data_IF_300810293435
#
_entry.id   IF_300810293435
#
_cell.length_a   1.000
_cell.length_b   1.000
_cell.length_c   1.000
_cell.angle_alpha   90.00
_cell.angle_beta   90.00
_cell.angle_gamma   90.00
#
_symmetry.space_group_name_H-M   'P 1'
#
loop_
_entity.id
_entity.type
_entity.pdbx_description
1 polymer ?
#
# COMPACT_ATOMS: atom_id res chain seq x y z
N UNK A 1 -6.17 -20.98 -4.04
CA UNK A 1 -5.06 -20.59 -3.59
C UNK A 1 -5.57 -19.43 -2.05
N UNK A 2 -4.85 -19.16 -0.97
CA UNK A 2 -5.05 -18.47 0.02
C UNK A 2 -4.03 -17.24 0.00
N UNK A 3 -4.50 -16.61 0.67
CA UNK A 3 -3.16 -15.23 1.08
C UNK A 3 -4.10 -15.06 2.43
N UNK A 4 -3.13 -15.23 3.65
CA UNK A 4 -2.82 -15.12 4.66
C UNK A 4 -2.50 -13.29 4.98
N UNK A 5 -3.50 -12.46 5.23
CA UNK A 5 -3.20 -11.32 5.22
C UNK A 5 -3.38 -10.43 6.35
N UNK A 6 -3.95 -9.40 6.70
CA UNK A 6 -4.09 -8.18 8.19
C UNK A 6 -4.74 -7.26 6.87
N UNK A 7 -6.39 -6.98 7.67
CA UNK A 7 -7.43 -5.94 6.76
C UNK A 7 -7.05 -4.60 6.73
N UNK A 8 -5.80 -3.71 7.83
CA UNK A 8 -4.89 -2.89 7.65
C UNK A 8 -3.81 -2.60 7.32
N UNK A 9 -3.30 -4.07 7.21
CA UNK A 9 -1.95 -4.00 6.79
C UNK A 9 -1.84 -3.71 4.76
N UNK A 10 -0.75 -2.20 4.45
CA UNK A 10 -0.99 -1.85 3.60
C UNK A 10 0.27 -3.20 2.76
N UNK A 11 0.91 -3.29 3.46
CA UNK A 11 1.65 -4.35 2.36
C UNK A 11 1.15 -6.12 1.94
N UNK A 12 0.30 -6.02 3.16
CA UNK A 12 -0.80 -7.31 2.54
C UNK A 12 -1.72 -6.48 1.45
N UNK A 13 -2.23 -5.49 1.60
CA UNK A 13 -2.96 -4.55 0.82
C UNK A 13 -2.36 -5.15 -0.91
N UNK A 14 -1.04 -4.38 -1.04
CA UNK A 14 -0.82 -4.86 -2.24
C UNK A 14 -0.90 -6.38 -3.03
N UNK A 15 -0.60 -7.34 -2.38
CA UNK A 15 -1.27 -8.64 -3.18
C UNK A 15 -2.33 -8.69 -2.98
N UNK A 16 -3.84 -8.09 -1.81
CA UNK A 16 -5.33 -7.97 -2.17
C UNK A 16 -5.48 -7.39 -3.73
N UNK A 17 -4.59 -6.22 -3.97
CA UNK A 17 -5.04 -5.23 -5.04
C UNK A 17 -4.54 -6.18 -6.30
N UNK A 18 -3.57 -7.12 -6.42
CA UNK A 18 -2.74 -8.04 -7.54
C UNK A 18 -4.15 -8.60 -7.72
N UNK A 19 -4.37 -9.22 -6.36
CA UNK A 19 -5.64 -10.54 -6.72
C UNK A 19 -7.05 -9.96 -7.51
N UNK A 20 -7.50 -9.01 -6.63
CA UNK A 20 -8.49 -8.40 -7.79
C UNK A 20 -8.36 -7.83 -8.82
N UNK A 21 -7.64 -7.07 -9.21
CA UNK A 21 -6.92 -6.87 -10.27
C UNK A 21 -7.27 -7.60 -11.46
N UNK A 22 -6.16 -9.26 -11.07
CA UNK A 22 -5.99 -9.75 -11.88
C UNK A 22 -7.22 -10.88 -11.85
N UNK A 23 -8.58 -10.57 -11.32
CA UNK A 23 -9.67 -11.66 -10.81
C UNK A 23 -9.10 -13.24 -10.60
N UNK A 24 -8.39 -13.10 -9.89
CA UNK A 24 -7.74 -14.66 -9.50
C UNK A 24 -8.69 -14.62 -7.93
N UNK A 25 -9.12 -15.68 -8.01
CA UNK A 25 -10.34 -16.49 -6.75
C UNK A 25 -9.29 -16.89 -5.53
N UNK A 26 -9.64 -16.42 -4.38
CA UNK A 26 -8.59 -16.41 -3.57
C UNK A 26 -9.66 -16.58 -1.92
N UNK A 27 -8.92 -17.31 -0.91
CA UNK A 27 -9.30 -17.19 0.06
C UNK A 27 -8.72 -16.21 0.80
N UNK A 28 -9.46 -15.31 1.54
CA UNK A 28 -8.04 -14.19 2.76
C UNK A 28 -8.35 -15.06 4.42
N UNK A 29 -7.40 -15.48 4.61
CA UNK A 29 -7.48 -15.49 6.19
C UNK A 29 -6.63 -14.44 6.77
N UNK A 30 -7.03 -13.57 7.43
CA UNK A 30 -6.88 -12.43 8.21
C UNK A 30 -5.90 -13.01 9.59
N UNK A 31 -4.62 -12.63 10.04
CA UNK A 31 -4.28 -13.08 11.04
C UNK A 31 -4.03 -11.92 12.49
N UNK A 32 -4.41 -12.22 13.14
CA UNK A 32 -4.19 -11.28 14.39
C UNK A 32 -2.19 -10.78 14.88
N UNK A 33 -1.67 -9.84 14.27
CA UNK A 33 -0.04 -9.84 14.32
C UNK A 33 0.07 -9.16 15.20
N UNK A 34 -0.49 -8.99 16.91
CA UNK A 34 -0.55 -8.96 17.86
C UNK A 34 -0.39 -10.33 18.32
N UNK A 35 -0.86 -10.83 18.74
CA UNK A 35 -1.39 -12.21 19.00
C UNK A 35 -1.38 -13.41 18.15
N UNK A 36 -0.34 -13.49 17.50
CA UNK A 36 -0.14 -14.38 16.33
C UNK A 36 -0.27 -16.16 16.79
N UNK A 37 -1.19 -16.92 15.79
CA UNK A 37 -1.22 -17.99 16.03
C UNK A 37 -0.24 -18.97 15.81
N UNK A 38 0.10 -19.69 16.35
CA UNK A 38 1.61 -20.52 16.16
C UNK A 38 1.92 -21.34 15.25
N UNK A 39 0.38 -21.94 14.47
CA UNK A 39 0.79 -22.76 13.45
C UNK A 39 0.87 -21.56 12.00
N UNK A 40 1.43 -20.37 12.37
CA UNK A 40 1.17 -19.43 11.00
C UNK A 40 2.74 -19.38 10.93
N UNK A 41 3.83 -19.91 11.85
CA UNK A 41 5.12 -19.60 11.90
C UNK A 41 5.58 -20.78 10.82
N UNK A 42 5.04 -21.56 10.89
CA UNK A 42 5.25 -23.03 10.02
C UNK A 42 4.62 -22.52 8.32
N UNK A 43 3.54 -21.28 8.49
CA UNK A 43 3.93 -21.02 6.79
C UNK A 43 4.92 -19.80 6.59
N UNK A 44 4.99 -18.83 7.42
CA UNK A 44 6.07 -17.95 7.61
C UNK A 44 6.26 -17.66 8.60
N UNK A 45 7.89 -18.19 8.66
CA UNK A 45 8.75 -18.04 9.38
C UNK A 45 9.46 -16.80 10.22
N UNK A 46 8.95 -15.52 10.02
CA UNK A 46 8.95 -14.27 10.09
C UNK A 46 7.52 -13.95 10.65
N UNK A 47 6.35 -14.67 10.76
CA UNK A 47 4.71 -14.26 11.39
C UNK A 47 4.35 -13.01 10.70
N UNK A 48 4.95 -12.79 9.50
CA UNK A 48 4.84 -11.71 8.71
C UNK A 48 3.55 -11.48 7.66
N UNK A 49 2.55 -10.73 7.22
CA UNK A 49 1.71 -10.75 6.09
C UNK A 49 2.47 -9.48 5.37
N UNK A 50 2.16 -10.34 3.67
CA UNK A 50 1.43 -10.95 3.36
C UNK A 50 2.01 -12.40 3.18
N UNK A 51 1.47 -13.18 2.97
CA UNK A 51 1.67 -14.80 2.88
C UNK A 51 0.66 -15.95 1.85
N UNK A 52 1.34 -16.22 0.86
CA UNK A 52 0.22 -16.66 -0.43
C UNK A 52 0.85 -18.37 -0.07
N UNK A 53 -0.30 -19.12 -0.02
CA UNK A 53 -0.60 -20.83 0.05
C UNK A 53 -1.06 -21.16 -1.06
N UNK A 54 -0.41 -22.20 -2.13
CA UNK A 54 -1.26 -22.79 -3.08
C UNK A 54 0.14 -24.03 -3.28
N UNK A 55 -1.09 -25.14 -3.69
CA UNK A 55 -0.34 -25.96 -3.70
C UNK A 55 0.75 -26.72 -2.44
N UNK A 56 0.36 -26.06 -1.30
CA UNK A 56 1.21 -26.77 -0.14
C UNK A 56 2.23 -26.13 0.03
N UNK A 57 2.75 -24.83 -1.25
CA UNK A 57 4.01 -23.86 -1.51
C UNK A 57 3.84 -22.53 -0.80
N UNK A 58 4.56 -21.84 0.21
CA UNK A 58 4.22 -21.12 0.79
C UNK A 58 4.89 -19.88 -0.11
N UNK A 59 4.87 -18.47 -0.62
CA UNK A 59 5.61 -17.55 -0.80
C UNK A 59 5.21 -15.99 -0.10
N UNK A 60 6.13 -15.85 0.59
CA UNK A 60 5.80 -14.38 0.95
C UNK A 60 6.41 -12.95 0.91
N UNK A 61 6.71 -11.96 1.20
CA UNK A 61 6.99 -10.50 0.82
C UNK A 61 6.03 -10.23 0.06
N UNK A 62 5.55 -8.58 0.36
CA UNK A 62 4.33 -7.74 -1.06
C UNK A 62 4.93 -8.10 -1.84
N UNK A 63 6.21 -8.12 -2.49
CA UNK A 63 6.57 -7.31 -4.15
C UNK A 63 6.73 -8.74 -4.58
N UNK A 64 7.76 -9.86 -3.95
CA UNK A 64 7.56 -10.71 -4.21
C UNK A 64 6.45 -11.82 -4.56
N UNK A 65 5.47 -11.70 -3.66
CA UNK A 65 3.88 -12.23 -3.99
C UNK A 65 3.32 -11.69 -4.92
N UNK A 66 3.58 -10.15 -5.28
CA UNK A 66 2.69 -9.32 -6.30
C UNK A 66 3.49 -9.54 -7.77
N UNK A 67 4.66 -10.15 -8.21
CA UNK A 67 5.89 -10.24 -8.99
C UNK A 67 4.93 -11.46 -9.36
N UNK A 68 4.90 -12.54 -8.39
CA UNK A 68 4.87 -14.06 -9.27
C UNK A 68 3.26 -14.10 -9.30
N UNK A 69 2.25 -13.59 -8.55
CA UNK A 69 1.11 -13.63 -9.43
C UNK A 69 0.69 -12.84 -10.62
N UNK A 70 1.75 -11.96 -10.70
CA UNK A 70 1.91 -11.54 -12.45
C UNK A 70 2.33 -12.45 -13.18
N UNK A 71 3.12 -12.88 -12.69
CA UNK A 71 3.94 -14.09 -13.65
C UNK A 71 3.25 -15.46 -14.08
N UNK A 72 2.79 -16.24 -12.88
CA UNK A 72 1.69 -16.89 -13.50
C UNK A 72 0.23 -16.67 -14.15
N UNK A 73 -0.36 -15.33 -13.97
CA UNK A 73 -1.31 -15.55 -14.06
C UNK A 73 -1.54 -14.05 -15.05
N UNK A 74 -1.00 -14.56 -16.68
CA UNK A 74 -1.17 -13.23 -17.59
C UNK A 74 -2.29 -12.47 -17.75
N UNK A 75 -3.31 -13.30 -17.78
CA UNK A 75 -4.74 -12.71 -17.84
C UNK A 75 -5.31 -11.88 -16.46
N UNK A 76 -6.61 -11.30 -16.76
CA UNK A 76 -6.68 -10.48 -18.54
C UNK A 76 -5.68 -9.16 -19.36
N UNK A 77 -4.93 -9.03 -18.12
CA UNK A 77 -3.38 -8.64 -18.72
C UNK A 77 -1.68 -8.67 -17.71
N UNK A 78 -0.66 -7.95 -17.74
CA UNK A 78 0.29 -7.93 -17.43
C UNK A 78 0.82 -6.67 -16.57
N UNK A 79 0.71 -6.90 -15.25
CA UNK A 79 0.88 -5.27 -14.74
C UNK A 79 2.21 -4.85 -14.90
N UNK A 80 3.37 -5.72 -15.02
CA UNK A 80 4.23 -5.10 -15.07
C UNK A 80 4.51 -4.90 -16.52
N UNK A 81 5.40 -3.67 -17.32
CA UNK A 81 5.84 -3.60 -18.75
C UNK A 81 6.40 -4.77 -19.14
N UNK A 82 6.39 -5.00 -20.76
CA UNK A 82 6.98 -6.10 -21.12
C UNK A 82 8.13 -5.57 -21.77
N UNK A 83 8.41 -4.09 -21.69
CA UNK A 83 9.78 -3.57 -21.71
C UNK A 83 10.22 -4.33 -20.98
N UNK A 84 11.86 -4.74 -20.95
CA UNK A 84 12.82 -4.94 -19.81
C UNK A 84 13.01 -3.63 -18.67
N UNK A 85 13.05 -2.34 -19.70
CA UNK A 85 14.06 -1.12 -19.32
C UNK A 85 13.08 -0.38 -18.45
N UNK A 86 11.64 -0.36 -18.90
CA UNK A 86 10.19 0.05 -18.25
C UNK A 86 10.12 -0.68 -17.00
N UNK A 87 10.34 -2.24 -17.25
CA UNK A 87 10.23 -2.71 -15.91
C UNK A 87 10.62 -2.56 -14.95
N UNK A 88 12.16 -2.10 -15.05
CA UNK A 88 13.17 -1.75 -14.03
C UNK A 88 13.13 -0.43 -13.76
N UNK A 89 12.95 0.48 -13.95
CA UNK A 89 12.65 2.38 -14.08
C UNK A 89 11.36 1.89 -12.78
N UNK A 90 9.97 1.00 -13.48
CA UNK A 90 9.08 0.88 -12.33
C UNK A 90 9.18 0.27 -11.30
N UNK A 91 10.08 -1.22 -11.10
CA UNK A 91 11.06 -1.06 -10.00
C UNK A 91 11.68 -0.10 -9.06
N UNK A 92 12.26 0.34 -9.94
CA UNK A 92 12.92 1.49 -8.93
C UNK A 92 12.24 2.75 -8.28
N UNK A 93 10.73 3.00 -9.04
CA UNK A 93 10.16 4.08 -8.54
C UNK A 93 9.48 3.18 -7.17
N UNK A 94 9.03 2.00 -7.12
CA UNK A 94 8.40 1.45 -5.92
C UNK A 94 9.76 1.53 -4.74
N UNK A 95 11.12 1.49 -5.18
CA UNK A 95 12.09 1.25 -4.09
C UNK A 95 12.20 3.16 -3.67
N UNK A 96 12.04 3.75 -4.26
CA UNK A 96 12.26 5.16 -4.12
C UNK A 96 11.09 5.55 -3.52
N UNK A 97 9.81 5.34 -3.23
CA UNK A 97 8.37 5.22 -2.51
C UNK A 97 8.62 4.66 -1.10
N UNK A 98 9.80 3.97 -0.78
CA UNK A 98 10.19 3.47 0.70
C UNK A 98 10.30 5.67 1.36
N UNK A 99 10.62 6.45 0.87
CA UNK A 99 11.06 8.04 1.08
C UNK A 99 9.92 7.87 1.26
N UNK A 100 8.58 7.93 1.06
CA UNK A 100 6.94 8.26 1.57
C UNK A 100 6.81 7.73 2.78
N UNK A 101 6.74 6.31 2.39
CA UNK A 101 6.67 5.06 3.50
C UNK A 101 7.52 5.05 4.62
N UNK A 102 8.53 5.27 4.55
CA UNK A 102 9.13 5.49 5.91
C UNK A 102 8.91 6.73 6.75
N UNK A 103 8.23 8.41 6.27
CA UNK A 103 8.05 9.03 6.83
C UNK A 103 6.98 8.97 7.44
N UNK A 104 5.82 8.06 6.74
CA UNK A 104 4.05 7.90 7.22
C UNK A 104 4.20 6.95 8.07
N UNK A 105 5.09 6.10 8.61
CA UNK A 105 5.40 5.12 9.65
C UNK A 105 5.97 5.98 10.87
N UNK A 106 6.74 6.90 10.83
CA UNK A 106 7.19 7.86 11.89
C UNK A 106 5.92 8.59 12.12
N UNK A 107 5.21 9.63 11.35
CA UNK A 107 4.08 9.85 11.72
C UNK A 107 2.88 9.14 12.74
N UNK A 108 2.79 8.15 12.23
CA UNK A 108 1.89 7.51 13.20
C UNK A 108 2.17 7.43 14.39
N UNK A 109 3.47 7.32 14.75
CA UNK A 109 4.28 7.48 16.39
C UNK A 109 4.86 8.44 16.99
N UNK A 110 4.32 9.80 16.33
CA UNK A 110 4.79 10.80 16.34
C UNK A 110 3.83 11.83 17.44
N UNK A 111 4.52 12.42 18.33
CA UNK A 111 3.51 12.59 19.49
C UNK A 111 3.39 14.44 19.27
N UNK A 112 2.33 14.84 19.27
CA UNK A 112 1.52 16.27 18.55
C UNK A 112 2.04 17.50 19.14
N UNK A 113 2.69 16.54 20.73
CA UNK A 113 3.51 18.21 21.32
C UNK A 113 4.54 18.44 20.87
N UNK A 114 5.23 17.49 20.04
CA UNK A 114 7.00 17.58 20.13
C UNK A 114 6.21 18.40 18.03
N UNK A 115 6.38 19.49 17.97
CA UNK A 115 6.21 20.24 16.53
C UNK A 115 7.32 19.13 15.81
N UNK A 116 8.56 19.22 16.09
CA UNK A 116 9.49 18.95 14.79
C UNK A 116 9.01 17.33 14.50
N UNK A 117 8.55 16.68 15.43
CA UNK A 117 8.30 15.26 15.46
C UNK A 117 7.23 14.93 14.02
N UNK A 118 6.58 16.08 13.90
CA UNK A 118 5.59 16.06 12.86
C UNK A 118 5.96 16.18 10.81
N UNK A 119 6.76 18.13 11.41
CA UNK A 119 7.48 18.75 10.05
C UNK A 119 8.23 18.06 9.81
N UNK A 120 9.05 17.28 9.93
CA UNK A 120 10.63 16.67 9.43
C UNK A 120 9.86 15.74 8.32
N UNK A 121 9.32 14.52 9.09
CA UNK A 121 8.34 13.68 8.16
C UNK A 121 7.30 13.97 7.04
N UNK A 122 6.77 14.84 7.40
CA UNK A 122 5.96 15.67 6.42
C UNK A 122 6.59 15.82 4.95
N UNK A 123 7.54 16.94 5.11
CA UNK A 123 8.76 17.57 4.71
C UNK A 123 9.42 16.41 3.36
N UNK A 124 9.50 15.30 4.33
CA UNK A 124 10.14 14.05 4.15
C UNK A 124 8.84 13.37 2.89
N UNK A 125 7.99 13.44 3.07
CA UNK A 125 6.72 12.63 2.80
C UNK A 125 6.66 13.71 1.14
N UNK A 126 6.66 15.01 0.89
CA UNK A 126 6.23 15.81 0.10
C UNK A 126 7.52 15.58 -0.78
N UNK A 127 8.91 15.77 -0.24
CA UNK A 127 10.00 15.16 -1.26
C UNK A 127 9.81 13.69 -1.98
N UNK A 128 9.60 12.83 -1.21
CA UNK A 128 8.58 11.74 -1.83
C UNK A 128 8.17 12.13 -3.11
N UNK A 129 6.95 12.54 -2.63
CA UNK A 129 6.03 12.58 -3.67
C UNK A 129 6.65 13.08 -4.63
N UNK A 130 7.08 14.28 -4.39
CA UNK A 130 7.59 15.12 -6.23
C UNK A 130 8.52 14.53 -7.25
N UNK A 131 9.14 13.25 -6.61
CA UNK A 131 9.29 12.01 -7.48
C UNK A 131 8.92 11.28 -8.15
N UNK A 132 7.17 11.58 -7.78
CA UNK A 132 6.45 10.65 -8.47
C UNK A 132 5.19 12.01 -9.52
N UNK A 133 4.79 12.89 -8.87
CA UNK A 133 4.93 14.11 -9.91
C UNK A 133 5.40 14.22 -11.19
N UNK A 134 6.76 14.39 -11.06
CA UNK A 134 7.62 14.77 -11.69
C UNK A 134 7.65 13.30 -12.61
N UNK A 135 7.32 12.08 -12.17
CA UNK A 135 7.35 10.96 -13.38
C UNK A 135 6.25 11.06 -14.25
N UNK A 136 4.83 11.51 -13.48
CA UNK A 136 3.84 11.09 -13.78
C UNK A 136 3.44 12.34 -14.99
N UNK A 137 4.27 13.67 -14.99
CA UNK A 137 4.77 14.51 -15.87
C UNK A 137 5.22 14.17 -16.96
N UNK A 138 6.81 13.88 -16.52
CA UNK A 138 7.45 13.44 -17.77
C UNK A 138 7.33 12.46 -18.78
N UNK A 139 6.43 11.12 -18.01
CA UNK A 139 5.75 10.02 -18.78
C UNK A 139 4.56 10.64 -19.76
N UNK A 140 4.06 11.47 -19.54
CA UNK A 140 2.60 11.84 -19.61
C UNK A 140 1.74 10.86 -19.47
N UNK A 141 1.37 10.29 -19.00
CA UNK A 141 0.45 8.93 -18.60
C UNK A 141 -0.34 9.40 -17.33
N UNK A 142 -1.71 8.64 -17.86
CA UNK A 142 -3.14 8.63 -16.31
C UNK A 142 -2.15 8.00 -15.58
N UNK A 143 -1.82 6.67 -15.74
CA UNK A 143 -1.64 5.87 -14.47
C UNK A 143 -0.24 5.35 -14.93
N UNK A 144 0.91 4.92 -13.49
CA UNK A 144 2.15 4.62 -13.86
C UNK A 144 1.98 4.01 -15.25
N UNK A 145 1.52 2.50 -14.73
CA UNK A 145 1.27 1.43 -15.63
C UNK A 145 0.88 1.70 -17.09
N UNK A 146 0.75 3.50 -17.17
CA UNK A 146 0.00 3.58 -18.50
C UNK A 146 -1.71 4.27 -18.95
N UNK A 147 -2.51 3.46 -19.65
CA UNK A 147 -3.90 3.84 -19.85
C UNK A 147 -4.81 3.28 -18.43
N UNK A 148 -4.07 1.94 -18.27
CA UNK A 148 -4.36 1.38 -17.07
C UNK A 148 -3.55 1.43 -16.01
N UNK A 149 -4.31 1.00 -14.88
CA UNK A 149 -3.32 0.41 -13.20
C UNK A 149 -2.59 -0.21 -13.53
N UNK A 150 -0.51 -0.25 -13.71
CA UNK A 150 -0.22 -1.17 -13.41
C UNK A 150 0.58 -1.44 -12.23
N UNK A 151 1.67 -2.36 -12.24
CA UNK A 151 2.24 -2.76 -10.67
C UNK A 151 2.64 -2.06 -10.04
N UNK A 152 3.40 -0.58 -10.33
CA UNK A 152 3.97 0.35 -9.60
C UNK A 152 2.63 1.38 -8.69
N UNK A 153 1.60 1.50 -9.56
CA UNK A 153 -0.11 1.97 -9.19
C UNK A 153 -0.47 1.02 -8.25
N UNK A 154 -1.09 -0.20 -7.90
CA UNK A 154 -1.01 -0.76 -7.03
C UNK A 154 0.59 -1.32 -5.86
N UNK A 155 1.60 -1.34 -5.72
CA UNK A 155 2.45 -1.04 -5.03
C UNK A 155 2.81 0.20 -4.25
N UNK A 156 2.31 1.34 -4.71
CA UNK A 156 2.28 2.63 -3.74
C UNK A 156 0.69 2.79 -3.41
N UNK A 157 -0.38 2.64 -4.17
CA UNK A 157 -1.74 2.91 -2.96
C UNK A 157 -1.74 2.61 -2.03
N UNK A 158 -1.38 1.61 -1.39
CA UNK A 158 -1.83 1.31 -0.13
C UNK A 158 -1.66 2.77 1.02
N UNK A 159 -0.26 3.38 0.64
CA UNK A 159 0.41 4.46 1.21
C UNK A 159 -0.85 5.52 0.82
N UNK A 160 -1.22 6.02 -0.44
CA UNK A 160 -1.61 6.87 -1.21
C UNK A 160 -3.16 6.86 -0.18
N UNK A 161 -3.65 5.85 -0.47
CA UNK A 161 -4.82 5.96 0.38
C UNK A 161 -4.65 6.27 1.59
N UNK A 162 -3.96 6.23 2.62
CA UNK A 162 -3.86 6.27 4.32
C UNK A 162 -3.03 7.92 4.19
N UNK A 163 -3.18 8.64 2.85
CA UNK A 163 -2.54 10.15 3.20
C UNK A 163 -3.89 11.07 4.28
N UNK A 164 -4.54 11.25 3.68
CA UNK A 164 -5.47 11.55 4.68
C UNK A 164 -6.29 11.32 6.16
N UNK A 165 -5.41 10.15 6.50
CA UNK A 165 -5.70 10.15 7.63
C UNK A 165 -5.10 10.87 8.69
N UNK A 166 -3.91 11.69 8.55
CA UNK A 166 -3.38 12.60 8.78
C UNK A 166 -3.81 13.39 9.37
N UNK A 167 -4.47 14.55 8.45
CA UNK A 167 -4.77 15.68 9.46
C UNK A 167 -6.53 15.08 10.38
N UNK A 168 -6.51 13.64 10.42
CA UNK A 168 -7.51 13.41 11.47
C UNK A 168 -6.71 12.89 12.67
N UNK A 169 -5.71 12.33 12.33
CA UNK A 169 -4.54 11.69 13.72
C UNK A 169 -4.19 12.82 14.30
N UNK A 170 -3.93 14.28 13.62
CA UNK A 170 -3.14 15.61 13.86
C UNK A 170 -3.89 16.44 14.37
N UNK A 171 -5.93 16.17 14.36
CA UNK A 171 -6.56 17.19 14.72
C UNK A 171 -6.61 18.07 13.97
N UNK A 172 -6.48 18.44 12.31
CA UNK A 172 -6.39 19.24 11.33
C UNK A 172 -4.83 20.10 11.40
N UNK A 173 -4.07 19.70 12.59
CA UNK A 173 -2.99 21.02 12.22
C UNK A 173 -1.90 20.36 11.38
N UNK A 174 -1.71 18.92 10.95
CA UNK A 174 -0.63 18.41 10.10
C UNK A 174 -1.53 17.88 8.93
N UNK A 175 -1.34 18.23 7.43
CA UNK A 175 -1.83 17.58 6.38
C UNK A 175 -0.55 17.39 5.07
N UNK A 176 -0.55 16.62 3.86
CA UNK A 176 0.22 16.91 2.79
C UNK A 176 -0.63 17.76 1.85
N UNK A 177 -0.27 18.96 1.45
CA UNK A 177 -0.65 19.87 0.58
C UNK A 177 -0.75 19.15 -0.97
N UNK A 178 -1.50 18.86 -0.91
CA UNK A 178 -1.63 17.83 -2.25
C UNK A 178 -1.87 18.82 -3.88
N UNK A 179 -2.22 19.85 -3.07
CA UNK A 179 -2.70 21.34 -4.31
C UNK A 179 -0.99 21.28 -5.26
N UNK A 180 -0.14 21.03 -3.99
CA UNK A 180 1.16 21.19 -4.70
C UNK A 180 2.07 19.54 -6.38
N UNK A 181 0.53 18.94 -6.05
CA UNK A 181 0.93 17.79 -6.85
C UNK A 181 -0.23 17.59 -7.69
N UNK A 182 -0.59 18.12 -8.85
CA UNK A 182 -1.84 18.36 -9.30
C UNK A 182 -1.80 16.56 -10.04
N UNK A 183 -1.11 16.47 -10.94
CA UNK A 183 -0.70 14.73 -11.64
C UNK A 183 -0.78 13.87 -10.43
N UNK A 184 -0.30 13.76 -9.18
CA UNK A 184 -0.52 13.05 -8.21
C UNK A 184 -1.99 13.26 -7.96
N UNK A 185 -2.87 14.24 -7.50
CA UNK A 185 -3.90 14.12 -7.22
C UNK A 185 -4.90 14.05 -8.51
N UNK A 186 -5.33 13.81 -9.53
CA UNK A 186 -5.59 13.30 -10.50
C UNK A 186 -5.20 11.89 -10.72
N UNK A 187 -4.51 11.50 -10.76
CA UNK A 187 -3.96 9.97 -10.49
C UNK A 187 -4.84 9.42 -9.25
N UNK A 188 -4.41 9.75 -8.41
CA UNK A 188 -5.59 9.54 -6.93
C UNK A 188 -7.08 8.97 -7.10
N UNK A 189 -7.76 10.43 -7.61
CA UNK A 189 -9.36 10.06 -8.69
C UNK A 189 -9.44 9.60 -9.15
N UNK A 190 -8.08 9.04 -10.34
CA UNK A 190 -8.52 8.13 -11.04
C UNK A 190 -8.52 6.46 -10.60
N UNK A 191 -7.23 6.06 -9.60
CA UNK A 191 -6.98 5.09 -8.94
C UNK A 191 -8.63 4.90 -8.12
N UNK A 192 -8.96 6.08 -7.48
CA UNK A 192 -10.41 5.41 -6.69
C UNK A 192 -11.22 4.83 -7.70
N UNK A 193 -11.44 5.05 -9.04
CA UNK A 193 -12.21 4.52 -9.53
C UNK A 193 -12.39 2.93 -10.18
N UNK A 194 -10.65 3.15 -10.18
CA UNK A 194 -10.50 0.97 -10.02
C UNK A 194 -11.18 0.54 -9.30
N UNK A 195 -11.70 -0.57 -10.00
CA UNK A 195 -12.11 -1.99 -9.49
C UNK A 195 -11.21 -2.59 -8.00
N UNK A 196 -9.87 -2.77 -8.45
CA UNK A 196 -9.08 -3.39 -6.91
C UNK A 196 -9.08 -2.83 -6.27
N UNK A 197 -9.16 -1.36 -6.35
CA UNK A 197 -8.68 0.03 -5.55
C UNK A 197 -10.08 -0.25 -4.33
N UNK A 198 -11.55 -0.13 -5.21
CA UNK A 198 -12.79 0.16 -4.58
C UNK A 198 -12.93 -1.46 -3.97
N UNK A 199 -12.51 -2.25 -4.39
CA UNK A 199 -12.85 -3.89 -3.48
C UNK A 199 -11.84 -3.90 -1.98
N UNK A 200 -10.34 -3.39 -2.22
CA UNK A 200 -9.64 -2.91 -0.75
C UNK A 200 -9.71 -2.17 0.35
N UNK A 201 -10.75 -0.73 -0.34
CA UNK A 201 -11.46 0.39 0.29
C UNK A 201 -11.06 0.51 1.47
N UNK A 202 -10.49 1.37 2.30
CA UNK A 202 -11.02 1.52 3.64
C UNK A 202 -10.80 3.37 3.77
N UNK A 203 -12.03 3.63 4.35
CA UNK A 203 -12.12 5.00 4.33
C UNK A 203 -10.71 5.54 5.50
N UNK A 204 -10.72 6.79 5.60
CA UNK A 204 -9.39 7.66 6.23
C UNK A 204 -10.12 7.47 8.46
N UNK A 205 -11.02 7.48 8.39
CA UNK A 205 -11.51 7.74 9.48
C UNK A 205 -11.82 6.17 10.28
N UNK A 206 -11.43 4.85 9.54
CA UNK A 206 -11.49 3.51 10.26
C UNK A 206 -9.79 3.40 10.22
N UNK A 207 -8.90 3.96 9.29
CA UNK A 207 -7.99 3.64 9.38
C UNK A 207 -7.40 4.31 10.65
N UNK A 208 -7.65 5.91 10.90
CA UNK A 208 -7.12 6.62 11.91
C UNK A 208 -7.79 5.75 13.43
N UNK A 209 -9.15 5.44 13.49
CA UNK A 209 -9.63 4.71 14.63
C UNK A 209 -8.60 3.19 14.53
N UNK A 210 -8.23 2.38 13.70
CA UNK A 210 -7.50 1.23 13.58
C UNK A 210 -5.96 1.69 14.29
N UNK A 211 -5.29 2.52 13.77
CA UNK A 211 -4.08 3.61 14.24
C UNK A 211 -4.15 3.97 15.79
N UNK A 212 -4.65 4.40 15.92
CA UNK A 212 -5.42 4.86 17.40
C UNK A 212 -5.11 3.48 18.53
N UNK A 213 -6.36 2.81 17.66
CA UNK A 213 -6.37 1.63 19.04
C UNK A 213 -5.24 0.90 18.78
N UNK A 214 -3.99 0.67 17.78
CA UNK A 214 -3.19 -0.06 17.95
C UNK A 214 -2.26 0.32 18.68
N UNK A 215 -1.96 1.56 18.65
CA UNK A 215 -1.23 2.28 19.68
C UNK A 215 -1.32 2.86 20.71
N UNK A 216 -2.73 2.50 20.96
CA UNK A 216 -3.15 2.66 22.60
C UNK A 216 -3.18 1.44 23.50
N UNK A 217 -2.56 0.43 22.49
CA UNK A 217 -2.83 -1.21 23.02
C UNK A 217 -3.97 -1.83 23.10
N UNK A 218 -4.86 -1.21 22.34
CA UNK A 218 -6.21 -1.84 22.30
C UNK A 218 -6.68 -2.33 20.51
N UNK A 219 -6.20 -2.84 19.86
CA UNK A 219 -6.12 -3.68 18.74
C UNK A 219 -7.63 -4.20 17.94
N UNK A 220 -8.24 -4.75 19.45
CA UNK A 220 -9.60 -5.57 19.23
C UNK A 220 -10.62 -4.51 18.08
N UNK A 221 -10.95 -3.89 18.07
CA UNK A 221 -12.56 -2.99 17.85
C UNK A 221 -11.82 -3.21 16.19
N UNK A 222 -11.06 -3.47 15.43
CA UNK A 222 -11.17 -3.60 14.11
C UNK A 222 -10.39 -4.94 13.41
N UNK A 223 -9.81 -5.86 14.12
CA UNK A 223 -9.00 -6.90 13.10
C UNK A 223 -10.19 -7.94 12.86
N UNK A 224 -11.17 -7.89 13.50
CA UNK A 224 -12.83 -8.68 12.49
C UNK A 224 -13.02 -7.91 10.90
#
# INVERSE_FOLDING_TARGET
MRLYSMKFCPYAQRTRLVLAAKRIRNEVVNINLVTKPDWFFYRNPLGKVPCLEFDGKVIFESLITADYLDEVYPSPYLLNSTDPFRKAQDRILIEMFNMVHSNLYKLYRAKLDVEDSWKGPIGGIQKGLTIFEEELTKREIKFFGGENPGMVDYMIWPWMERLPTLPILSHEKFKVEMENFPNLAKWISDMKEDSAVKESHISPENHARFITGFLSGNPDGLLC
#
